data_IF_645145933104
#
_entry.id   IF_645145933104
#
_cell.length_a   1.000
_cell.length_b   1.000
_cell.length_c   1.000
_cell.angle_alpha   90.00
_cell.angle_beta   90.00
_cell.angle_gamma   90.00
#
_symmetry.space_group_name_H-M   'P 1'
#
loop_
_entity.id
_entity.type
_entity.pdbx_description
1 polymer ?
#
# COMPACT_ATOMS: atom_id res chain seq x y z
N UNK A 1 66.21 47.29 30.69
CA UNK A 1 66.52 46.02 30.78
C UNK A 1 64.67 45.48 30.75
N UNK A 2 63.84 45.95 29.75
CA UNK A 2 62.53 45.84 29.60
C UNK A 2 61.87 44.61 28.82
N UNK A 3 61.35 43.96 29.61
CA UNK A 3 60.93 42.56 29.37
C UNK A 3 59.32 42.74 27.90
N UNK A 4 59.69 42.30 27.24
CA UNK A 4 58.23 42.33 26.10
C UNK A 4 57.93 40.60 26.64
N UNK A 5 56.47 40.94 27.09
CA UNK A 5 55.88 39.84 27.10
C UNK A 5 54.76 39.78 26.14
N UNK A 6 55.02 38.21 24.85
CA UNK A 6 54.06 38.15 23.84
C UNK A 6 52.89 37.63 24.33
N UNK A 7 51.58 37.74 24.36
CA UNK A 7 50.77 37.50 24.47
C UNK A 7 50.27 36.54 23.32
N UNK A 8 50.47 35.34 23.03
CA UNK A 8 50.31 34.47 21.35
C UNK A 8 48.32 33.81 22.01
N UNK A 9 47.57 34.93 21.40
CA UNK A 9 46.00 34.58 21.92
C UNK A 9 45.80 33.48 20.85
N UNK A 10 45.49 32.16 21.11
CA UNK A 10 45.15 31.06 20.28
C UNK A 10 43.58 31.43 20.17
N UNK A 11 43.33 31.71 18.81
CA UNK A 11 42.05 31.62 18.83
C UNK A 11 41.68 30.10 18.44
N UNK A 12 40.68 29.26 19.38
CA UNK A 12 40.48 28.29 18.86
C UNK A 12 38.90 27.82 18.42
N UNK A 13 39.36 28.11 17.32
CA UNK A 13 38.25 28.20 16.49
C UNK A 13 37.17 27.05 16.35
N UNK A 14 36.02 26.54 17.33
CA UNK A 14 35.52 25.73 17.56
C UNK A 14 34.64 25.14 16.41
N UNK A 15 34.93 24.98 15.07
CA UNK A 15 33.70 24.32 14.37
C UNK A 15 33.10 23.75 14.46
N UNK A 16 31.42 24.55 14.95
CA UNK A 16 30.49 23.72 15.66
C UNK A 16 30.38 23.07 13.93
N UNK A 17 30.62 21.36 14.00
CA UNK A 17 30.22 20.75 12.69
C UNK A 17 28.56 20.81 13.71
N UNK A 18 27.80 21.57 13.36
CA UNK A 18 26.20 21.59 13.13
C UNK A 18 26.25 19.67 12.75
N UNK A 19 25.73 18.79 13.42
CA UNK A 19 25.48 17.93 13.05
C UNK A 19 23.55 18.24 12.19
N UNK A 20 23.56 18.41 10.91
CA UNK A 20 22.01 18.97 10.78
C UNK A 20 21.26 17.39 11.14
N UNK A 21 20.96 17.33 12.18
CA UNK A 21 19.40 16.21 12.58
C UNK A 21 18.59 16.74 11.37
N UNK A 22 18.72 15.81 10.24
CA UNK A 22 17.30 16.08 9.07
C UNK A 22 16.67 15.07 10.40
N UNK A 23 15.24 15.94 10.66
CA UNK A 23 14.40 15.12 11.04
C UNK A 23 14.20 13.81 9.63
N UNK A 24 14.01 12.77 10.42
CA UNK A 24 14.44 11.89 9.81
C UNK A 24 12.72 11.29 9.10
N UNK A 25 12.31 11.81 8.18
CA UNK A 25 11.13 12.34 7.04
C UNK A 25 10.68 10.51 7.51
N UNK A 26 9.28 10.44 6.99
CA UNK A 26 8.90 9.10 7.30
C UNK A 26 9.08 8.79 5.59
N UNK A 27 10.20 8.50 5.10
CA UNK A 27 10.39 8.31 3.70
C UNK A 27 10.83 6.66 3.36
N UNK A 28 10.98 6.31 2.07
CA UNK A 28 11.09 4.67 2.00
C UNK A 28 12.52 4.71 2.06
N UNK A 29 12.70 3.79 3.35
CA UNK A 29 14.68 3.25 3.33
C UNK A 29 14.76 2.13 2.82
N UNK A 30 13.46 0.83 3.22
CA UNK A 30 13.55 -0.38 2.65
C UNK A 30 12.40 -0.99 1.60
N UNK A 31 12.91 -1.13 0.64
CA UNK A 31 12.48 -2.04 -0.80
C UNK A 31 12.66 -3.29 -0.30
N UNK A 32 11.58 -4.25 0.00
CA UNK A 32 11.92 -6.17 -0.51
C UNK A 32 11.23 -5.99 -1.72
N UNK A 33 11.83 -7.13 -2.48
CA UNK A 33 11.78 -7.31 -4.11
C UNK A 33 11.72 -9.26 -3.62
N UNK A 34 10.70 -9.41 -3.90
CA UNK A 34 10.39 -10.73 -4.13
C UNK A 34 10.17 -11.32 -5.41
N UNK A 35 11.07 -12.33 -5.60
CA UNK A 35 11.01 -13.14 -7.38
C UNK A 35 10.24 -14.36 -6.74
N UNK A 36 8.66 -14.38 -7.29
CA UNK A 36 7.85 -15.23 -7.25
C UNK A 36 8.63 -16.58 -7.66
N UNK A 37 8.00 -17.58 -6.83
CA UNK A 37 8.54 -19.04 -7.23
C UNK A 37 9.79 -19.39 -6.80
N UNK A 38 10.12 -20.57 -7.04
CA UNK A 38 11.69 -21.01 -6.77
C UNK A 38 11.71 -22.46 -7.20
N UNK A 39 12.94 -22.96 -6.88
CA UNK A 39 13.61 -24.82 -6.91
C UNK A 39 12.73 -25.69 -7.75
N UNK A 40 12.83 -26.66 -7.53
CA UNK A 40 11.82 -27.17 -8.07
C UNK A 40 10.60 -27.58 -8.07
N UNK A 41 10.31 -27.69 -6.76
CA UNK A 41 8.91 -27.58 -6.10
C UNK A 41 7.70 -26.46 -6.57
N UNK A 42 8.56 -25.38 -6.76
CA UNK A 42 7.68 -23.94 -7.50
C UNK A 42 7.90 -23.09 -8.72
N UNK A 43 7.81 -24.24 -9.68
CA UNK A 43 8.78 -23.60 -11.27
C UNK A 43 7.72 -22.14 -11.60
N UNK A 44 6.83 -21.87 -11.08
CA UNK A 44 5.46 -21.02 -11.87
C UNK A 44 5.37 -22.26 -13.60
N UNK A 45 4.73 -20.98 -14.05
CA UNK A 45 4.16 -21.43 -15.52
C UNK A 45 5.67 -21.81 -16.37
N UNK A 46 5.09 -22.83 -16.86
CA UNK A 46 6.88 -23.28 -18.03
C UNK A 46 5.65 -22.95 -19.35
N UNK A 47 6.78 -22.88 -20.45
CA UNK A 47 6.46 -22.67 -21.66
C UNK A 47 7.51 -22.78 -22.67
N UNK A 48 7.57 -23.73 -23.81
CA UNK A 48 8.75 -23.92 -24.41
C UNK A 48 10.12 -24.04 -23.41
N UNK A 49 9.82 -24.79 -22.45
CA UNK A 49 11.09 -24.84 -21.65
C UNK A 49 11.25 -23.44 -20.54
N UNK A 50 11.03 -22.63 -20.64
CA UNK A 50 11.26 -21.16 -20.22
C UNK A 50 10.29 -21.39 -18.60
N UNK A 51 11.04 -21.35 -17.57
CA UNK A 51 10.06 -21.42 -16.33
C UNK A 51 10.06 -19.91 -15.83
N UNK A 52 8.58 -19.48 -15.23
CA UNK A 52 8.74 -18.10 -14.93
C UNK A 52 9.46 -17.80 -13.73
N UNK A 53 9.62 -18.96 -12.77
CA UNK A 53 10.80 -18.58 -11.60
C UNK A 53 11.92 -17.69 -12.14
N UNK A 54 12.48 -18.58 -13.18
CA UNK A 54 14.09 -17.79 -13.80
C UNK A 54 13.98 -16.36 -14.67
N UNK A 55 12.98 -15.89 -15.28
CA UNK A 55 12.59 -14.72 -15.66
C UNK A 55 12.50 -13.98 -14.35
N UNK A 56 11.53 -13.84 -13.26
CA UNK A 56 11.18 -13.24 -12.33
C UNK A 56 12.27 -13.42 -11.43
N UNK A 57 13.00 -14.06 -11.49
CA UNK A 57 14.80 -14.13 -10.57
C UNK A 57 15.56 -12.84 -11.44
N UNK A 58 15.79 -13.13 -12.54
CA UNK A 58 16.99 -12.20 -13.12
C UNK A 58 15.97 -10.67 -13.16
N UNK A 59 14.95 -10.97 -13.58
CA UNK A 59 14.44 -8.88 -13.22
C UNK A 59 14.42 -8.61 -12.09
N UNK A 60 14.18 -9.02 -10.86
CA UNK A 60 14.67 -9.08 -9.47
C UNK A 60 15.49 -8.21 -9.21
N UNK A 61 16.43 -9.82 -9.72
CA UNK A 61 18.17 -9.02 -9.20
C UNK A 61 18.36 -7.76 -10.27
N UNK A 62 18.00 -7.95 -11.16
CA UNK A 62 18.51 -6.54 -12.53
C UNK A 62 17.71 -5.47 -11.80
N UNK A 63 16.68 -5.05 -11.11
CA UNK A 63 15.73 -4.11 -10.88
C UNK A 63 16.64 -3.79 -8.93
N UNK A 64 17.11 -5.04 -8.30
CA UNK A 64 17.55 -4.26 -7.44
C UNK A 64 19.26 -3.77 -7.47
N UNK A 65 19.67 -4.27 -8.24
CA UNK A 65 21.26 -3.51 -8.56
C UNK A 65 20.98 -2.01 -9.00
N UNK A 66 19.35 -1.91 -10.04
CA UNK A 66 19.74 -0.47 -10.31
C UNK A 66 18.78 0.48 -9.23
N UNK A 67 18.11 0.00 -8.20
CA UNK A 67 17.68 0.77 -7.13
C UNK A 67 18.86 1.47 -6.07
N UNK A 68 19.78 0.12 -5.90
CA UNK A 68 21.04 0.25 -4.94
C UNK A 68 21.87 1.39 -5.68
N UNK A 69 22.12 1.35 -7.02
CA UNK A 69 22.64 2.37 -7.91
C UNK A 69 21.84 3.70 -7.81
N UNK A 70 21.15 3.51 -8.18
CA UNK A 70 19.86 5.00 -8.10
C UNK A 70 19.44 5.83 -6.87
N UNK A 71 18.89 5.03 -6.15
CA UNK A 71 18.82 5.42 -5.16
C UNK A 71 19.24 4.61 -3.23
N UNK A 72 20.95 4.91 -3.34
CA UNK A 72 21.91 4.43 -2.46
C UNK A 72 21.33 4.60 -0.50
N UNK A 73 20.26 5.57 -0.91
CA UNK A 73 19.18 5.74 0.50
C UNK A 73 18.40 4.26 0.76
N UNK A 74 18.34 3.65 -0.38
CA UNK A 74 17.45 2.67 -0.08
C UNK A 74 18.01 1.46 0.14
N UNK A 75 17.66 0.86 1.07
CA UNK A 75 17.95 -0.56 1.40
C UNK A 75 17.18 -1.26 0.31
N UNK A 76 17.78 -2.43 -0.50
CA UNK A 76 17.26 -3.29 -0.67
C UNK A 76 17.27 -4.71 -0.11
N UNK A 77 16.04 -5.54 0.09
CA UNK A 77 16.15 -7.00 0.72
C UNK A 77 15.35 -7.52 -0.72
N UNK A 78 15.75 -8.94 -0.97
CA UNK A 78 15.61 -9.80 -1.82
C UNK A 78 14.80 -11.20 -0.45
N UNK A 79 13.85 -11.60 -1.07
CA UNK A 79 13.24 -12.62 -0.44
C UNK A 79 13.83 -14.01 -0.72
N UNK A 80 14.55 -14.29 -2.43
CA UNK A 80 15.86 -15.26 -2.51
C UNK A 80 16.38 -13.94 -3.67
N UNK A 81 17.48 -14.72 -3.74
CA UNK A 81 18.64 -14.39 -5.06
C UNK A 81 19.03 -15.72 -5.16
N UNK A 82 19.02 -16.45 -4.90
CA UNK A 82 19.14 -17.82 -5.92
C UNK A 82 17.87 -18.66 -6.78
N UNK A 83 17.65 -20.13 -7.00
CA UNK A 83 16.99 -20.52 -7.75
C UNK A 83 16.31 -21.72 -6.45
N UNK A 84 16.02 -21.26 -5.81
CA UNK A 84 15.34 -22.09 -4.47
C UNK A 84 14.13 -21.88 -3.94
N UNK A 85 13.31 -22.57 -3.47
CA UNK A 85 11.86 -22.54 -2.82
C UNK A 85 12.40 -22.16 -1.06
N UNK A 86 11.62 -21.58 -0.90
CA UNK A 86 11.58 -20.87 0.79
C UNK A 86 10.83 -21.75 1.74
N UNK A 87 10.06 -22.85 1.28
CA UNK A 87 9.16 -23.63 1.99
C UNK A 87 8.81 -25.01 1.34
N UNK A 88 8.58 -25.81 2.27
CA UNK A 88 8.13 -27.27 1.37
C UNK A 88 7.04 -27.37 1.00
N UNK A 89 5.74 -26.43 1.43
CA UNK A 89 4.57 -26.17 0.92
C UNK A 89 4.37 -24.87 0.51
N UNK A 90 3.34 -24.75 -0.61
CA UNK A 90 3.58 -23.56 -0.90
C UNK A 90 3.01 -22.66 -0.05
N UNK A 91 2.10 -22.98 0.99
CA UNK A 91 1.77 -22.31 2.42
C UNK A 91 3.44 -21.79 2.80
N UNK A 92 3.99 -22.89 3.18
CA UNK A 92 5.35 -22.33 4.16
C UNK A 92 6.15 -21.19 2.77
N UNK A 93 6.09 -21.86 1.86
CA UNK A 93 6.85 -20.81 0.52
C UNK A 93 6.04 -19.36 0.78
N UNK A 94 5.09 -19.25 0.48
CA UNK A 94 4.78 -17.60 0.87
C UNK A 94 4.62 -16.72 2.05
N UNK A 95 4.26 -17.54 3.10
CA UNK A 95 4.63 -17.49 4.72
C UNK A 95 6.27 -16.87 4.44
N UNK A 96 7.06 -17.71 4.04
CA UNK A 96 8.27 -17.50 4.66
C UNK A 96 8.77 -16.08 3.80
N UNK A 97 8.33 -15.98 2.31
CA UNK A 97 8.32 -14.30 1.78
C UNK A 97 8.36 -13.46 2.10
N UNK A 98 6.71 -13.21 2.67
CA UNK A 98 5.97 -12.44 3.93
C UNK A 98 6.89 -12.01 4.79
N UNK A 99 6.97 -13.26 5.51
CA UNK A 99 8.27 -12.92 6.90
C UNK A 99 9.61 -12.94 6.84
N UNK A 100 9.99 -12.56 5.70
CA UNK A 100 11.19 -12.36 5.15
C UNK A 100 10.74 -10.76 5.23
N UNK A 101 10.65 -10.31 4.24
CA UNK A 101 9.69 -9.01 4.27
C UNK A 101 9.25 -8.15 5.46
N UNK A 102 8.35 -8.85 6.35
CA UNK A 102 7.96 -8.12 7.59
C UNK A 102 9.44 -8.20 8.98
N UNK A 103 10.09 -9.15 9.32
CA UNK A 103 11.44 -9.18 9.57
C UNK A 103 12.44 -7.47 8.89
N UNK A 104 12.46 -7.97 7.64
CA UNK A 104 12.98 -6.45 7.25
C UNK A 104 12.78 -5.24 7.82
N UNK A 105 11.22 -4.81 8.48
CA UNK A 105 10.70 -3.67 8.41
C UNK A 105 10.81 -3.01 7.00
N UNK A 106 10.20 -3.70 6.10
CA UNK A 106 9.91 -3.48 4.73
C UNK A 106 8.86 -2.46 4.40
N UNK A 107 9.39 -0.73 3.96
CA UNK A 107 8.31 0.10 4.11
C UNK A 107 7.67 -0.28 2.57
N UNK A 108 8.13 -1.03 1.89
CA UNK A 108 7.18 -1.51 0.58
C UNK A 108 7.94 -2.87 0.00
N UNK A 109 6.63 -3.89 -0.25
CA UNK A 109 7.38 -4.92 -1.21
C UNK A 109 6.32 -4.96 -2.69
N UNK A 110 7.42 -5.58 -3.61
CA UNK A 110 7.31 -5.75 -4.61
C UNK A 110 7.40 -7.43 -5.68
N UNK A 111 6.22 -7.75 -5.50
CA UNK A 111 6.26 -9.28 -5.63
C UNK A 111 6.61 -9.06 -7.88
N UNK A 112 7.77 -10.03 -8.19
CA UNK A 112 7.98 -9.97 -9.71
C UNK A 112 6.98 -11.45 -10.49
N UNK A 113 6.19 -11.20 -11.34
CA UNK A 113 5.73 -12.44 -11.83
C UNK A 113 6.05 -12.45 -13.10
N UNK A 114 5.45 -13.80 -13.93
CA UNK A 114 5.14 -13.86 -15.56
C UNK A 114 3.86 -14.12 -15.77
N UNK A 115 2.72 -14.18 -15.63
CA UNK A 115 1.48 -14.49 -16.44
C UNK A 115 1.47 -15.71 -17.24
N UNK A 116 0.14 -16.08 -17.17
CA UNK A 116 0.42 -17.35 -18.14
C UNK A 116 -1.28 -17.53 -18.74
N UNK A 117 -1.68 -17.07 -19.99
CA UNK A 117 -3.07 -17.50 -20.53
C UNK A 117 -3.21 -18.39 -21.43
N UNK A 118 -2.89 -19.91 -20.87
CA UNK A 118 -3.06 -21.06 -21.72
C UNK A 118 -4.27 -21.12 -22.69
N UNK A 119 -5.32 -20.80 -22.75
CA UNK A 119 -6.35 -20.67 -23.63
C UNK A 119 -6.52 -19.57 -24.47
N UNK A 120 -5.98 -18.07 -24.39
CA UNK A 120 -5.73 -17.39 -24.96
C UNK A 120 -4.56 -16.39 -25.32
N UNK A 121 -3.71 -17.20 -26.03
CA UNK A 121 -2.51 -16.94 -26.59
C UNK A 121 -1.79 -16.27 -26.98
N UNK A 122 -2.94 -15.02 -27.50
CA UNK A 122 -2.35 -13.67 -27.92
C UNK A 122 -2.75 -12.74 -26.60
N UNK A 123 -3.23 -13.27 -25.73
CA UNK A 123 -3.04 -11.63 -24.63
C UNK A 123 -1.59 -11.35 -24.31
N UNK A 124 -1.42 -10.73 -24.22
CA UNK A 124 0.05 -9.37 -24.18
C UNK A 124 0.15 -7.92 -22.96
N UNK A 125 0.86 -8.10 -22.92
CA UNK A 125 1.15 -6.70 -21.98
C UNK A 125 1.39 -6.81 -20.56
N UNK A 126 1.43 -5.81 -19.61
CA UNK A 126 1.62 -5.97 -18.16
C UNK A 126 0.81 -5.36 -17.37
N UNK A 127 0.59 -6.16 -16.22
CA UNK A 127 -0.84 -5.54 -15.03
C UNK A 127 -0.09 -6.26 -13.78
N UNK A 128 -0.33 -4.95 -12.91
CA UNK A 128 -0.38 -4.79 -11.45
C UNK A 128 -1.48 -5.22 -10.57
N UNK A 129 -1.31 -5.60 -9.97
CA UNK A 129 -2.07 -6.74 -8.80
C UNK A 129 -1.70 -5.91 -7.00
N UNK A 130 -2.88 -5.17 -6.56
CA UNK A 130 -2.71 -4.83 -5.50
C UNK A 130 -3.89 -6.28 -4.44
N UNK A 131 -3.88 -5.81 -3.15
CA UNK A 131 -4.99 -6.54 -2.36
C UNK A 131 -6.21 -5.92 -2.52
N UNK A 132 -6.98 -7.10 -2.54
CA UNK A 132 -8.28 -6.54 -2.84
C UNK A 132 -9.48 -7.80 -3.27
N UNK A 133 -10.79 -7.72 -2.90
CA UNK A 133 -11.93 -8.27 -3.48
C UNK A 133 -12.28 -7.40 -4.98
N UNK A 134 -12.66 -7.80 -5.80
CA UNK A 134 -13.58 -7.68 -7.13
C UNK A 134 -14.33 -8.53 -7.20
N UNK A 135 -15.87 -8.19 -7.69
CA UNK A 135 -16.49 -8.83 -8.16
C UNK A 135 -16.55 -9.45 -9.52
N UNK A 136 -15.76 -9.05 -10.30
CA UNK A 136 -15.23 -9.02 -12.01
C UNK A 136 -14.26 -10.09 -11.68
N UNK A 137 -13.27 -9.51 -10.41
CA UNK A 137 -11.78 -10.55 -10.77
C UNK A 137 -11.81 -11.93 -10.09
N UNK A 138 -13.34 -11.91 -9.37
CA UNK A 138 -13.02 -13.43 -8.23
C UNK A 138 -13.12 -14.31 -9.43
N UNK A 139 -14.21 -14.21 -10.42
CA UNK A 139 -14.47 -14.97 -11.63
C UNK A 139 -13.41 -15.06 -12.57
N UNK A 140 -12.42 -14.54 -13.01
CA UNK A 140 -11.20 -14.28 -13.47
C UNK A 140 -10.20 -15.40 -13.00
N UNK A 141 -10.25 -15.20 -12.21
CA UNK A 141 -9.34 -15.53 -10.90
C UNK A 141 -9.50 -17.30 -10.73
N UNK A 142 -10.39 -17.41 -10.77
CA UNK A 142 -11.04 -18.67 -10.70
C UNK A 142 -10.34 -19.48 -11.96
N UNK A 143 -10.48 -19.10 -13.28
CA UNK A 143 -10.11 -19.60 -14.57
C UNK A 143 -8.81 -19.48 -14.34
N UNK A 144 -7.98 -18.28 -14.29
CA UNK A 144 -6.56 -18.11 -14.37
C UNK A 144 -5.85 -18.77 -13.10
N UNK A 145 -6.19 -18.66 -12.38
CA UNK A 145 -5.33 -19.71 -10.79
C UNK A 145 -5.58 -20.87 -11.08
N UNK A 146 -6.85 -21.64 -11.55
CA UNK A 146 -6.59 -23.15 -11.94
C UNK A 146 -5.35 -23.73 -12.85
N UNK A 147 -4.86 -22.83 -13.49
CA UNK A 147 -4.06 -23.13 -14.70
C UNK A 147 -2.77 -22.91 -14.67
N UNK A 148 -2.29 -21.46 -13.73
CA UNK A 148 -0.88 -21.67 -14.08
C UNK A 148 -0.41 -20.97 -12.65
N UNK A 149 -0.74 -20.19 -12.09
CA UNK A 149 -0.41 -19.54 -10.91
C UNK A 149 -1.05 -20.00 -9.92
N UNK A 150 -0.73 -21.42 -9.12
CA UNK A 150 -1.78 -21.64 -7.67
C UNK A 150 -0.61 -20.97 -6.34
N UNK A 151 -0.94 -19.51 -6.68
CA UNK A 151 -0.92 -18.80 -5.45
C UNK A 151 -2.19 -19.16 -4.20
N UNK A 152 -1.51 -19.55 -3.30
CA UNK A 152 -2.45 -20.34 -2.13
C UNK A 152 -3.95 -19.05 -1.90
N UNK A 153 -4.91 -19.07 -2.17
CA UNK A 153 -6.52 -18.19 -1.88
C UNK A 153 -6.48 -18.51 -0.52
N UNK A 154 -6.82 -17.93 0.26
CA UNK A 154 -7.70 -18.09 1.45
C UNK A 154 -9.26 -19.08 0.92
N UNK A 155 -8.68 -20.05 1.93
CA UNK A 155 -10.12 -20.52 2.17
C UNK A 155 -11.25 -19.88 3.24
N UNK A 156 -12.38 -19.33 2.14
CA UNK A 156 -13.41 -18.62 2.92
C UNK A 156 -14.89 -19.46 2.84
N UNK A 157 -14.70 -20.40 2.57
CA UNK A 157 -15.53 -21.47 2.87
C UNK A 157 -16.72 -21.65 4.60
N UNK A 158 -15.50 -21.33 5.27
CA UNK A 158 -16.28 -21.19 6.99
C UNK A 158 -16.37 -20.00 7.07
N UNK A 159 -17.72 -19.35 7.48
CA UNK A 159 -18.32 -18.12 7.42
C UNK A 159 -17.57 -17.50 8.57
N UNK A 160 -17.54 -17.63 9.46
CA UNK A 160 -16.43 -16.53 10.81
C UNK A 160 -15.47 -16.91 10.30
N UNK A 161 -14.66 -17.58 9.52
CA UNK A 161 -13.41 -17.94 9.18
C UNK A 161 -13.22 -16.23 7.94
N UNK A 162 -13.96 -16.47 7.00
CA UNK A 162 -14.21 -15.47 5.98
C UNK A 162 -14.70 -14.11 6.53
N UNK A 163 -15.03 -13.99 7.64
CA UNK A 163 -15.52 -12.49 8.29
C UNK A 163 -14.25 -12.03 9.20
N UNK A 164 -13.67 -13.00 9.80
CA UNK A 164 -12.23 -12.80 10.51
C UNK A 164 -11.62 -11.94 9.30
N UNK A 165 -11.22 -12.82 8.29
CA UNK A 165 -10.11 -12.72 7.00
C UNK A 165 -10.29 -11.27 6.68
N UNK A 166 -11.84 -11.32 5.98
CA UNK A 166 -12.30 -9.94 5.64
C UNK A 166 -12.25 -8.54 6.35
N UNK A 167 -12.64 -8.99 7.60
CA UNK A 167 -12.12 -8.01 8.47
C UNK A 167 -10.58 -7.22 8.93
N UNK A 168 -9.77 -8.25 8.71
CA UNK A 168 -8.11 -8.45 8.48
C UNK A 168 -7.44 -7.70 7.42
N UNK A 169 -8.18 -7.97 6.49
CA UNK A 169 -8.03 -7.80 4.39
C UNK A 169 -8.10 -6.15 4.85
N UNK A 170 -9.89 -5.88 4.95
CA UNK A 170 -9.59 -4.49 5.33
C UNK A 170 -9.12 -3.55 6.09
N UNK A 171 -8.99 -4.16 7.09
CA UNK A 171 -7.83 -3.11 7.89
C UNK A 171 -6.53 -3.12 7.35
N UNK A 172 -5.72 -3.82 6.37
CA UNK A 172 -4.65 -4.37 5.64
C UNK A 172 -5.03 -2.70 4.33
N UNK A 173 -5.93 -2.71 3.41
CA UNK A 173 -6.52 -2.19 2.68
C UNK A 173 -6.27 -0.85 3.02
N UNK A 174 -7.04 -0.71 4.47
CA UNK A 174 -7.33 0.95 4.90
C UNK A 174 -5.68 1.48 5.27
N UNK A 175 -5.31 1.12 5.75
CA UNK A 175 -3.53 1.52 6.47
C UNK A 175 -3.09 1.06 4.81
N UNK A 176 -2.47 0.47 3.98
CA UNK A 176 -1.68 0.41 2.98
C UNK A 176 -2.38 0.55 1.39
N UNK A 177 -3.60 0.40 1.37
CA UNK A 177 -4.27 0.67 0.42
C UNK A 177 -4.07 1.42 -0.68
N UNK A 178 -4.01 2.94 -0.38
CA UNK A 178 -3.54 4.28 -1.22
C UNK A 178 -2.12 3.93 -1.37
N UNK A 179 -1.39 3.98 -0.62
CA UNK A 179 0.45 3.63 -1.28
C UNK A 179 0.50 2.59 -2.05
N UNK A 180 -0.33 1.20 -1.78
CA UNK A 180 -0.25 -0.05 -2.86
C UNK A 180 -0.42 0.31 -3.90
N UNK A 181 -1.88 1.04 -4.53
CA UNK A 181 -2.95 1.81 -5.65
C UNK A 181 -2.24 2.47 -6.10
N UNK A 182 -1.55 3.67 -5.42
CA UNK A 182 -0.23 4.60 -6.11
C UNK A 182 0.57 3.94 -6.41
N UNK A 183 1.54 3.11 -6.26
CA UNK A 183 2.64 2.34 -6.69
C UNK A 183 2.40 1.65 -8.03
N UNK A 184 0.71 0.73 -7.80
CA UNK A 184 0.43 -0.19 -8.43
C UNK A 184 0.43 1.08 -10.09
N UNK A 185 -0.61 2.10 -9.81
CA UNK A 185 -0.80 3.23 -11.06
C UNK A 185 0.67 3.96 -11.63
N UNK A 186 1.83 4.19 -10.66
CA UNK A 186 2.85 4.59 -11.22
C UNK A 186 3.91 3.48 -11.78
N UNK A 187 3.59 1.89 -11.59
CA UNK A 187 4.10 1.12 -12.35
C UNK A 187 3.62 0.88 -13.94
N UNK A 188 2.06 0.67 -13.89
CA UNK A 188 1.31 1.28 -14.84
C UNK A 188 1.45 1.76 -16.07
N UNK A 189 1.94 3.08 -15.26
CA UNK A 189 2.23 4.55 -16.24
C UNK A 189 4.11 3.72 -16.90
N UNK A 190 4.62 3.45 -16.08
CA UNK A 190 5.62 3.22 -16.44
C UNK A 190 6.04 2.30 -17.82
N UNK A 191 5.05 1.08 -17.49
CA UNK A 191 4.85 0.42 -18.39
C UNK A 191 4.30 0.32 -20.03
N UNK A 192 3.41 1.50 -20.13
CA UNK A 192 2.89 1.79 -21.24
C UNK A 192 3.87 2.91 -21.67
N UNK A 193 4.76 3.83 -20.77
CA UNK A 193 5.66 4.72 -21.33
C UNK A 193 6.55 3.34 -22.22
N UNK A 194 7.29 2.32 -21.51
CA UNK A 194 7.63 1.88 -21.86
C UNK A 194 7.73 0.88 -23.42
N UNK A 195 6.19 1.32 -23.77
CA UNK A 195 5.69 0.59 -24.70
C UNK A 195 5.00 -1.38 -24.30
N UNK A 196 4.71 -1.54 -23.34
CA UNK A 196 4.13 -2.38 -22.85
C UNK A 196 2.42 -1.85 -23.17
N UNK A 197 1.47 -3.06 -23.45
CA UNK A 197 0.22 -2.90 -23.39
C UNK A 197 -0.29 -3.25 -21.99
N UNK A 198 -1.23 -1.63 -21.83
CA UNK A 198 -1.66 -1.59 -20.38
C UNK A 198 -3.54 -2.60 -20.28
N UNK A 199 -2.65 -3.60 -18.96
CA UNK A 199 -3.26 -4.45 -18.52
C UNK A 199 -4.00 -4.13 -17.53
N UNK A 200 -4.19 -2.77 -16.73
CA UNK A 200 -4.59 -1.69 -15.73
C UNK A 200 -4.25 -2.34 -14.21
N UNK A 201 -4.67 -2.04 -13.12
CA UNK A 201 -4.80 -2.37 -11.91
C UNK A 201 -5.64 -3.40 -11.86
N UNK A 202 -5.43 -4.20 -11.34
CA UNK A 202 -6.24 -5.56 -10.83
C UNK A 202 -6.16 -5.37 -8.93
N UNK A 203 -7.31 -6.11 -8.40
CA UNK A 203 -7.61 -6.50 -7.51
C UNK A 203 -7.65 -8.07 -6.55
N UNK A 204 -6.70 -8.77 -6.02
CA UNK A 204 -6.78 -9.96 -5.66
C UNK A 204 -6.52 -10.38 -4.15
N UNK A 205 -6.92 -11.03 -3.85
CA UNK A 205 -6.44 -11.83 -2.31
C UNK A 205 -5.20 -12.87 -2.35
N UNK A 206 -4.46 -12.11 -3.01
CA UNK A 206 -3.11 -13.10 -2.87
C UNK A 206 -2.45 -13.12 -1.53
N UNK A 207 -1.92 -14.27 -1.35
CA UNK A 207 -1.03 -14.85 0.65
C UNK A 207 -0.31 -13.66 0.21
N UNK A 208 0.97 -13.73 -0.74
CA UNK A 208 1.75 -12.37 -0.64
C UNK A 208 1.86 -11.36 0.03
N UNK A 209 0.60 -10.84 -0.80
CA UNK A 209 0.18 -9.31 -0.36
C UNK A 209 -0.79 -9.35 0.96
N UNK A 210 -1.47 -10.15 1.32
CA UNK A 210 -2.00 -9.70 2.44
C UNK A 210 -1.04 -10.61 4.03
N UNK A 211 -0.29 -11.07 3.54
CA UNK A 211 0.36 -11.07 4.80
C UNK A 211 1.82 -10.81 4.99
N UNK A 212 2.04 -9.79 4.16
CA UNK A 212 3.07 -8.16 4.45
C UNK A 212 2.72 -7.34 5.11
N UNK A 213 2.93 -6.32 5.97
CA UNK A 213 2.71 -5.83 7.01
C UNK A 213 3.35 -4.32 6.23
N UNK A 214 2.81 -4.32 5.14
CA UNK A 214 3.61 -3.00 4.55
C UNK A 214 2.71 -2.73 3.09
N UNK A 215 2.80 -1.67 2.42
CA UNK A 215 2.22 -1.31 0.97
C UNK A 215 3.03 -2.51 0.38
N UNK A 216 1.97 -3.31 -0.97
CA UNK A 216 2.57 -4.27 -1.05
C UNK A 216 1.74 -4.33 -2.74
N UNK A 217 2.10 -4.50 -3.53
CA UNK A 217 1.93 -4.91 -5.31
C UNK A 217 2.22 -6.70 -5.37
N UNK A 218 2.03 -6.68 -6.65
CA UNK A 218 2.42 -7.89 -7.46
C UNK A 218 2.29 -7.37 -9.00
N UNK A 219 3.34 -7.86 -9.60
CA UNK A 219 4.13 -7.17 -10.71
C UNK A 219 3.37 -8.73 -12.03
N UNK A 220 2.93 -8.81 -12.89
CA UNK A 220 2.56 -9.97 -14.07
C UNK A 220 3.66 -9.06 -15.53
N UNK A 221 4.81 -9.27 -15.44
CA UNK A 221 5.73 -8.68 -16.90
C UNK A 221 5.28 -8.62 -17.77
N UNK A 222 4.48 -9.87 -18.28
CA UNK A 222 3.74 -10.27 -19.71
C UNK A 222 3.33 -11.34 -19.48
N UNK A 223 2.39 -12.00 -20.65
CA UNK A 223 2.23 -13.59 -20.38
C UNK A 223 2.93 -14.65 -21.16
N UNK A 224 3.53 -15.38 -20.70
CA UNK A 224 4.17 -16.15 -21.32
C UNK A 224 3.23 -17.11 -22.17
N UNK A 225 2.36 -17.68 -22.23
CA UNK A 225 2.03 -17.88 -23.31
C UNK A 225 1.72 -17.86 -24.71
N UNK A 226 2.09 -16.21 -24.35
CA UNK A 226 2.36 -15.30 -25.75
C UNK A 226 3.64 -15.73 -26.26
N UNK A 227 3.81 -16.27 -27.47
CA UNK A 227 5.64 -16.43 -28.08
C UNK A 227 6.09 -15.06 -28.19
N UNK A 228 5.77 -14.35 -28.17
CA UNK A 228 6.26 -12.64 -28.39
C UNK A 228 6.44 -12.44 -27.06
N UNK A 229 6.18 -12.72 -26.46
CA UNK A 229 6.06 -11.90 -24.81
C UNK A 229 7.15 -12.61 -24.43
N UNK A 230 7.04 -14.06 -24.29
CA UNK A 230 8.11 -15.01 -23.81
C UNK A 230 9.47 -14.67 -24.46
N UNK A 231 9.96 -14.29 -25.55
CA UNK A 231 11.04 -14.22 -26.24
C UNK A 231 11.76 -13.07 -25.58
N UNK A 232 10.40 -11.76 -25.59
CA UNK A 232 10.84 -10.41 -25.06
C UNK A 232 11.46 -10.91 -23.25
N UNK A 233 10.78 -11.20 -22.63
CA UNK A 233 10.98 -11.24 -21.35
C UNK A 233 12.13 -12.70 -20.86
N UNK A 234 12.20 -13.79 -21.43
CA UNK A 234 13.23 -14.49 -21.72
C UNK A 234 15.09 -13.62 -22.29
N UNK A 235 14.47 -12.81 -22.95
CA UNK A 235 15.93 -11.90 -23.49
C UNK A 235 16.35 -10.89 -22.44
N UNK A 236 17.60 -11.04 -22.89
CA UNK A 236 18.65 -10.10 -21.88
C UNK A 236 18.29 -8.39 -22.00
N UNK A 237 17.98 -8.23 -22.78
CA UNK A 237 17.25 -6.81 -23.50
C UNK A 237 15.84 -6.90 -22.58
N UNK A 238 15.10 -8.12 -23.05
CA UNK A 238 13.63 -7.60 -22.30
C UNK A 238 14.05 -7.47 -20.80
N UNK A 239 14.60 -8.05 -20.36
CA UNK A 239 14.59 -8.32 -18.52
C UNK A 239 15.22 -6.92 -18.34
N UNK A 240 15.86 -6.61 -18.76
CA UNK A 240 16.67 -5.09 -18.64
C UNK A 240 16.04 -3.60 -18.79
N UNK A 241 15.02 -3.87 -20.14
CA UNK A 241 13.96 -2.93 -20.40
C UNK A 241 13.18 -3.06 -18.83
N UNK A 242 12.78 -4.46 -18.81
CA UNK A 242 11.80 -4.14 -17.46
C UNK A 242 12.16 -4.07 -15.81
N UNK A 243 13.29 -4.50 -15.95
CA UNK A 243 13.75 -3.39 -15.02
C UNK A 243 13.93 -2.60 -14.71
N UNK A 244 14.03 -1.88 -16.51
CA UNK A 244 14.72 -0.17 -15.74
C UNK A 244 12.96 0.63 -15.89
N UNK A 245 12.07 -0.02 -16.06
CA UNK A 245 10.39 0.23 -15.73
C UNK A 245 10.35 0.66 -14.76
N UNK A 246 10.68 -0.87 -13.86
CA UNK A 246 10.45 -1.05 -12.65
C UNK A 246 11.01 0.15 -11.69
N UNK A 247 12.48 0.15 -12.11
CA UNK A 247 13.26 0.92 -10.82
C UNK A 247 12.68 2.54 -11.80
N UNK A 248 12.03 3.15 -12.85
CA UNK A 248 11.70 4.53 -12.48
C UNK A 248 9.82 4.76 -11.96
N UNK A 249 9.55 3.36 -11.51
CA UNK A 249 8.25 3.71 -11.21
C UNK A 249 8.82 3.76 -9.80
N UNK A 250 9.97 2.79 -9.14
CA UNK A 250 9.96 2.98 -7.52
C UNK A 250 10.44 4.51 -7.37
N UNK A 251 11.51 4.94 -8.30
CA UNK A 251 12.18 6.15 -8.05
C UNK A 251 10.64 7.32 -8.50
N UNK A 252 9.90 7.54 -8.74
CA UNK A 252 8.82 8.07 -8.95
C UNK A 252 8.00 8.13 -7.41
N UNK A 253 7.83 6.43 -7.03
CA UNK A 253 6.83 6.61 -5.71
C UNK A 253 7.72 6.75 -4.30
N UNK A 254 8.73 6.77 -4.31
CA UNK A 254 9.56 7.42 -3.35
C UNK A 254 9.92 8.73 -3.40
N UNK A 255 9.45 9.51 -5.00
CA UNK A 255 9.88 10.74 -4.77
C UNK A 255 8.58 11.16 -4.05
N UNK A 256 7.23 10.25 -4.44
CA UNK A 256 6.13 10.44 -4.10
C UNK A 256 6.19 11.00 -2.61
N UNK A 257 6.29 9.70 -1.81
CA UNK A 257 6.35 9.55 -0.36
C UNK A 257 7.21 10.72 -0.23
N UNK A 258 8.47 10.86 -0.22
CA UNK A 258 9.24 11.75 0.55
C UNK A 258 8.77 13.41 0.13
N UNK A 259 7.77 13.67 -0.77
CA UNK A 259 6.70 15.17 -0.83
C UNK A 259 6.15 14.54 0.41
N UNK A 260 5.51 13.82 0.40
CA UNK A 260 4.15 13.46 1.94
C UNK A 260 4.63 14.12 2.72
N UNK A 261 6.30 12.77 3.11
CA UNK A 261 7.04 13.12 4.30
C UNK A 261 7.15 14.56 4.65
N UNK A 262 7.38 15.52 3.98
CA UNK A 262 8.41 17.05 3.86
C UNK A 262 7.05 17.91 4.52
N UNK A 263 5.84 17.22 4.27
CA UNK A 263 4.41 18.42 4.33
C UNK A 263 4.39 19.32 3.67
N UNK A 264 4.63 19.11 1.99
CA UNK A 264 4.13 19.81 0.64
C UNK A 264 2.76 19.20 0.64
N UNK A 265 1.53 20.13 0.20
CA UNK A 265 0.21 20.30 0.06
C UNK A 265 0.53 19.00 -1.16
N UNK A 266 -0.61 18.49 -0.66
CA UNK A 266 -1.39 16.96 -1.28
C UNK A 266 -2.22 17.92 -2.28
N UNK A 267 -2.88 19.08 -2.16
CA UNK A 267 -3.52 19.90 -3.35
C UNK A 267 -3.06 19.99 -4.71
N UNK A 268 -1.31 20.05 -4.85
CA UNK A 268 -0.84 20.45 -6.00
C UNK A 268 -0.47 19.77 -7.11
N UNK A 269 -0.76 18.01 -6.70
CA UNK A 269 0.24 16.78 -7.10
C UNK A 269 -1.23 16.35 -7.69
N UNK A 270 -2.46 16.05 -7.05
CA UNK A 270 -3.97 16.10 -7.42
C UNK A 270 -4.24 16.39 -9.13
N UNK A 271 -3.71 17.81 -8.72
CA UNK A 271 -4.49 18.73 -9.99
C UNK A 271 -3.35 18.65 -11.25
N UNK A 272 -1.85 18.32 -11.42
CA UNK A 272 -1.43 18.05 -12.25
C UNK A 272 -1.55 16.47 -13.02
N UNK A 273 -2.14 15.56 -12.55
CA UNK A 273 -2.39 14.83 -12.87
C UNK A 273 -3.91 14.33 -13.86
N UNK A 274 -4.71 15.69 -13.51
CA UNK A 274 -5.89 15.38 -14.29
C UNK A 274 -5.94 16.36 -15.57
N UNK A 275 -4.82 16.89 -15.78
CA UNK A 275 -5.06 17.34 -17.18
C UNK A 275 -3.92 17.26 -18.55
N UNK A 276 -3.69 15.72 -18.53
CA UNK A 276 -4.05 14.97 -19.75
C UNK A 276 -5.15 15.05 -20.41
N UNK A 277 -5.84 15.53 -21.88
CA UNK A 277 -7.33 15.73 -22.04
C UNK A 277 -7.47 14.47 -22.71
N UNK A 278 -8.84 13.48 -22.22
CA UNK A 278 -9.33 12.18 -22.74
C UNK A 278 -9.52 12.68 -23.95
N UNK A 279 -9.66 12.59 -25.26
CA UNK A 279 -10.79 12.65 -26.17
C UNK A 279 -11.74 11.35 -26.43
N UNK A 280 -12.60 12.38 -26.11
CA UNK A 280 -14.12 11.70 -26.07
C UNK A 280 -14.48 11.97 -27.43
N UNK A 281 -14.19 10.42 -27.96
CA UNK A 281 -15.50 9.75 -29.15
C UNK A 281 -16.87 9.78 -28.60
N UNK A 282 -17.42 10.59 -29.11
CA UNK A 282 -18.59 11.00 -29.19
C UNK A 282 -19.46 10.37 -30.11
N UNK A 283 -20.34 8.91 -29.04
CA UNK A 283 -21.50 8.53 -30.03
C UNK A 283 -22.68 8.94 -29.45
N UNK A 284 -23.37 9.98 -30.46
CA UNK A 284 -25.26 10.60 -30.14
C UNK A 284 -25.72 8.84 -29.89
N UNK A 285 -26.71 9.03 -29.31
CA UNK A 285 -27.55 8.74 -29.21
C UNK A 285 -28.96 9.30 -28.20
N UNK A 286 -29.97 9.01 -28.74
CA UNK A 286 -31.68 10.30 -28.83
C UNK A 286 -31.79 10.38 -27.32
N UNK A 287 -32.57 11.30 -26.86
CA UNK A 287 -33.46 12.12 -26.39
C UNK A 287 -34.67 10.91 -26.18
N UNK A 288 -35.21 10.98 -24.59
CA UNK A 288 -36.49 10.76 -24.55
C UNK A 288 -36.83 10.71 -22.91
N UNK A 289 -37.54 11.91 -23.45
CA UNK A 289 -38.33 12.47 -21.95
C UNK A 289 -39.37 11.59 -21.44
N UNK A 290 -39.22 11.75 -19.81
CA UNK A 290 -39.89 11.84 -19.06
C UNK A 290 -39.93 12.39 -17.89
N UNK A 291 -41.23 12.92 -17.28
CA UNK A 291 -41.61 13.74 -16.39
C UNK A 291 -40.98 13.76 -14.97
N UNK A 292 -40.98 14.84 -14.28
CA UNK A 292 -41.56 14.77 -13.21
C UNK A 292 -42.90 14.94 -12.53
N UNK A 293 -42.37 14.63 -11.05
CA UNK A 293 -43.69 14.70 -10.32
C UNK A 293 -43.06 15.11 -8.41
N UNK A 294 -43.29 15.68 -7.55
CA UNK A 294 -42.28 16.26 -6.50
C UNK A 294 -43.16 15.36 -5.53
N UNK A 295 -42.23 15.25 -4.24
CA UNK A 295 -43.24 14.56 -2.74
C UNK A 295 -42.21 15.67 -1.51
N UNK A 296 -42.81 16.60 -1.32
CA UNK A 296 -43.03 17.05 0.11
C UNK A 296 -42.13 16.61 1.42
N UNK A 297 -41.86 18.10 2.05
CA UNK A 297 -40.99 17.79 3.14
C UNK A 297 -41.51 17.76 4.42
N UNK A 298 -41.49 16.51 5.18
CA UNK A 298 -42.21 16.36 6.41
C UNK A 298 -41.08 17.16 7.38
N UNK A 299 -40.72 18.04 8.81
CA UNK A 299 -39.99 18.47 9.67
C UNK A 299 -40.69 17.57 10.90
N UNK A 300 -40.10 16.85 11.58
CA UNK A 300 -40.17 16.53 13.09
C UNK A 300 -39.13 17.24 14.00
N UNK A 301 -39.15 17.92 15.40
CA UNK A 301 -38.53 18.49 15.98
C UNK A 301 -38.37 17.64 17.03
N UNK A 302 -37.18 18.39 17.69
CA UNK A 302 -36.27 18.43 18.87
C UNK A 302 -36.74 18.15 20.01
N UNK A 303 -36.35 17.67 20.66
CA UNK A 303 -35.93 17.75 22.47
C UNK A 303 -35.29 17.74 22.85
N UNK A 304 -34.19 18.44 23.86
CA UNK A 304 -33.61 18.84 24.53
C UNK A 304 -33.90 18.36 25.52
N UNK A 305 -32.26 17.60 26.11
CA UNK A 305 -31.89 17.29 27.63
C UNK A 305 -30.69 18.01 27.87
N UNK A 306 -30.61 19.07 28.83
CA UNK A 306 -29.13 19.39 29.39
C UNK A 306 -28.71 18.29 30.01
N UNK A 307 -27.30 18.29 30.40
CA UNK A 307 -26.87 18.59 31.44
C UNK A 307 -25.20 19.08 31.15
N UNK A 308 -24.90 19.79 32.32
CA UNK A 308 -23.65 20.31 31.81
C UNK A 308 -22.37 19.54 32.58
N UNK A 309 -21.53 19.95 32.26
CA UNK A 309 -20.29 20.23 32.75
C UNK A 309 -18.79 20.24 31.68
N UNK A 310 -17.94 21.50 32.25
CA UNK A 310 -16.87 22.22 32.49
C UNK A 310 -15.51 21.75 31.35
N UNK A 311 -14.99 23.06 30.73
CA UNK A 311 -14.30 22.92 29.56
C UNK A 311 -12.72 22.27 29.92
N UNK A 312 -12.51 21.27 29.15
CA UNK A 312 -11.38 21.17 28.67
C UNK A 312 -10.48 21.70 27.22
N UNK A 313 -9.61 22.30 26.84
CA UNK A 313 -8.81 23.45 26.02
C UNK A 313 -9.89 22.51 24.49
N UNK A 314 -10.03 23.55 23.83
CA UNK A 314 -11.30 23.46 22.07
C UNK A 314 -10.31 23.05 21.60
N UNK A 315 -10.39 21.66 20.94
CA UNK A 315 -10.41 20.44 20.23
C UNK A 315 -11.66 21.42 18.99
N UNK A 316 -10.90 21.66 17.62
CA UNK A 316 -12.13 22.08 17.05
C UNK A 316 -12.59 21.12 16.27
N UNK A 317 -14.12 21.12 16.48
CA UNK A 317 -14.60 19.91 16.39
C UNK A 317 -15.28 19.88 14.45
N UNK A 318 -14.15 19.34 13.88
CA UNK A 318 -14.27 18.84 12.63
C UNK A 318 -15.37 18.13 12.60
N UNK A 319 -16.23 18.28 11.78
CA UNK A 319 -17.35 17.68 11.29
C UNK A 319 -16.88 16.27 10.41
N UNK A 320 -16.01 16.46 9.92
CA UNK A 320 -15.08 15.23 9.41
C UNK A 320 -13.60 15.67 9.34
N UNK A 321 -13.36 14.11 9.44
CA UNK A 321 -11.56 14.25 9.31
C UNK A 321 -11.15 13.32 9.69
N UNK A 322 -9.48 12.85 10.48
CA UNK A 322 -9.12 11.53 10.69
C UNK A 322 -9.09 11.79 12.02
N UNK A 323 -8.72 10.23 12.61
CA UNK A 323 -8.53 10.08 13.99
C UNK A 323 -8.39 8.11 14.19
N UNK A 324 -7.65 8.22 15.06
CA UNK A 324 -6.80 6.55 15.18
C UNK A 324 -7.62 5.85 16.16
N UNK A 325 -8.33 4.78 15.38
CA UNK A 325 -8.75 3.93 16.19
C UNK A 325 -7.81 2.63 16.94
N UNK A 326 -8.29 2.66 18.26
CA UNK A 326 -7.68 2.34 19.38
C UNK A 326 -8.19 0.79 19.33
N UNK A 327 -9.12 0.53 19.47
CA UNK A 327 -10.10 -0.72 19.60
C UNK A 327 -11.58 -0.85 19.11
N UNK A 328 -12.25 -1.81 19.06
CA UNK A 328 -13.64 -2.04 18.74
C UNK A 328 -14.07 -2.65 19.81
N UNK A 329 -15.56 -2.41 20.03
CA UNK A 329 -15.91 -2.91 21.13
C UNK A 329 -17.98 -3.41 21.06
N UNK A 330 -18.45 -4.44 21.27
CA UNK A 330 -19.64 -4.86 21.09
C UNK A 330 -20.59 -4.00 21.93
N UNK A 331 -19.90 -3.59 23.17
CA UNK A 331 -20.32 -3.38 24.40
C UNK A 331 -19.31 -1.42 24.71
N UNK A 332 -20.38 -0.89 24.64
CA UNK A 332 -20.01 0.74 25.30
C UNK A 332 -18.55 0.33 26.84
N UNK A 333 -18.04 1.04 26.51
CA UNK A 333 -17.04 1.49 27.53
C UNK A 333 -16.64 2.69 27.81
N UNK A 334 -16.66 3.09 28.89
CA UNK A 334 -15.95 4.42 29.57
C UNK A 334 -14.74 5.18 28.55
N UNK A 335 -14.44 6.21 28.11
CA UNK A 335 -13.19 6.35 28.14
C UNK A 335 -12.27 6.88 29.04
N UNK A 336 -12.78 7.05 30.22
CA UNK A 336 -11.73 6.52 31.42
C UNK A 336 -11.79 5.30 31.93
N UNK A 337 -11.86 4.24 31.06
CA UNK A 337 -11.76 3.01 31.86
C UNK A 337 -10.43 2.17 31.63
N UNK A 338 -9.29 1.70 32.42
CA UNK A 338 -7.57 0.82 32.32
C UNK A 338 -7.53 0.56 31.03
N UNK A 339 -8.56 0.35 30.31
CA UNK A 339 -7.77 -0.81 29.19
C UNK A 339 -7.32 0.56 28.06
N UNK A 340 -7.68 1.71 27.86
CA UNK A 340 -7.25 3.24 27.33
C UNK A 340 -5.91 3.24 27.54
N UNK A 341 -5.14 2.69 28.61
CA UNK A 341 -3.54 3.04 29.00
C UNK A 341 -3.47 4.35 28.97
N UNK A 342 -2.56 4.53 28.61
CA UNK A 342 -1.92 6.10 28.87
C UNK A 342 -2.95 7.66 27.84
N UNK A 343 -4.16 6.65 27.81
CA UNK A 343 -5.01 7.76 26.50
C UNK A 343 -6.36 7.86 27.44
N UNK A 344 -6.37 6.89 28.51
CA UNK A 344 -7.60 7.26 29.19
C UNK A 344 -7.86 8.81 29.00
N UNK A 345 -9.38 9.31 29.40
CA UNK A 345 -10.09 9.97 29.32
C UNK A 345 -9.63 10.87 27.96
N UNK A 346 -9.01 10.74 26.83
CA UNK A 346 -8.55 11.14 25.19
C UNK A 346 -9.22 10.28 24.57
N UNK A 347 -10.14 9.47 24.71
CA UNK A 347 -10.60 8.36 23.93
C UNK A 347 -12.10 8.94 23.31
N UNK A 348 -12.52 8.79 22.25
CA UNK A 348 -14.05 9.38 21.57
C UNK A 348 -14.31 8.04 21.19
N UNK A 349 -15.63 7.99 20.89
CA UNK A 349 -16.58 6.71 20.75
C UNK A 349 -17.12 6.99 19.62
N UNK A 350 -16.98 6.58 18.75
CA UNK A 350 -17.58 6.49 17.24
C UNK A 350 -18.59 4.95 17.02
N UNK A 351 -19.53 5.26 16.51
CA UNK A 351 -20.53 4.12 15.65
C UNK A 351 -19.95 3.58 14.82
N UNK A 352 -19.92 2.58 14.33
CA UNK A 352 -19.80 2.02 13.25
C UNK A 352 -20.43 1.03 13.01
N UNK A 353 -20.65 0.12 11.42
CA UNK A 353 -20.94 -1.35 11.45
C UNK A 353 -20.45 -2.06 11.90
N UNK A 354 -21.34 -3.50 12.07
CA UNK A 354 -20.83 -5.08 12.25
C UNK A 354 -20.92 -5.15 13.70
N UNK A 355 -20.35 -5.89 14.19
CA UNK A 355 -20.65 -6.61 15.43
C UNK A 355 -20.33 -5.94 16.87
N UNK A 356 -19.00 -5.10 16.16
CA UNK A 356 -18.21 -4.59 17.24
C UNK A 356 -18.35 -2.98 16.93
N UNK A 357 -19.77 -2.36 17.29
CA UNK A 357 -20.25 -1.63 16.92
C UNK A 357 -19.66 -0.20 17.43
N UNK A 358 -19.23 0.00 18.67
CA UNK A 358 -18.56 0.56 19.35
C UNK A 358 -17.10 0.75 18.87
N UNK A 359 -16.64 2.16 18.36
CA UNK A 359 -15.19 2.50 17.63
C UNK A 359 -14.80 2.96 19.01
N UNK A 360 -13.23 3.13 19.33
CA UNK A 360 -13.09 4.08 20.43
C UNK A 360 -11.39 4.52 19.71
N UNK A 361 -11.74 5.92 18.85
CA UNK A 361 -10.44 6.39 18.75
C UNK A 361 -10.17 7.79 19.52
N UNK A 362 -8.30 8.00 18.96
CA UNK A 362 -7.81 9.07 19.71
C UNK A 362 -7.53 9.28 18.62
N UNK A 363 -7.65 11.12 19.16
CA UNK A 363 -6.85 12.60 18.62
C UNK A 363 -8.23 12.58 17.09
N UNK A 364 -8.44 14.17 16.78
CA UNK A 364 -9.16 14.44 15.73
C UNK A 364 -7.80 15.10 14.80
N UNK A 365 -7.65 14.87 13.23
CA UNK A 365 -6.82 15.07 12.76
C UNK A 365 -7.35 15.73 10.86
N UNK A 366 -6.93 16.75 10.84
CA UNK A 366 -7.20 17.44 9.37
C UNK A 366 -6.96 16.37 8.18
N UNK A 367 -5.57 15.92 8.35
CA UNK A 367 -4.88 15.22 7.35
C UNK A 367 -4.60 13.50 7.75
N UNK A 368 -4.79 12.67 6.70
CA UNK A 368 -4.44 10.92 6.82
C UNK A 368 -2.73 11.30 7.37
N UNK A 369 -2.50 11.90 6.78
CA UNK A 369 -0.92 12.37 6.73
C UNK A 369 -0.59 12.94 8.38
N UNK A 370 -1.11 13.51 9.00
CA UNK A 370 -1.43 13.92 10.00
C UNK A 370 -1.60 12.99 11.58
N UNK A 371 -2.81 12.05 11.09
CA UNK A 371 -3.20 10.92 11.90
C UNK A 371 -1.85 10.26 12.06
N UNK A 372 -1.08 9.93 10.61
CA UNK A 372 -0.17 8.71 10.54
C UNK A 372 0.79 8.71 11.30
N UNK A 373 1.37 10.25 11.46
CA UNK A 373 2.56 10.64 12.23
C UNK A 373 2.58 9.87 13.64
N UNK A 374 1.36 10.75 14.38
CA UNK A 374 0.59 10.56 15.21
C UNK A 374 0.66 8.83 15.82
N UNK A 375 0.23 7.82 14.68
CA UNK A 375 -0.28 6.72 14.43
C UNK A 375 1.33 5.87 15.53
N UNK A 376 2.42 6.43 15.14
CA UNK A 376 3.46 5.32 15.38
C UNK A 376 3.55 5.49 16.87
N UNK A 377 3.50 6.90 17.66
CA UNK A 377 3.32 6.59 18.78
C UNK A 377 2.44 5.84 19.74
N UNK A 378 0.97 5.62 19.58
CA UNK A 378 0.07 5.53 19.69
C UNK A 378 -0.54 3.61 20.03
N UNK A 379 0.79 2.99 18.53
CA UNK A 379 1.29 1.75 18.19
C UNK A 379 2.47 1.12 19.65
N UNK A 380 3.04 1.95 20.43
CA UNK A 380 3.81 1.79 21.33
C UNK A 380 2.92 1.27 22.50
N UNK A 381 1.33 1.49 22.33
CA UNK A 381 0.58 0.96 23.51
C UNK A 381 -0.73 0.18 22.80
N UNK A 382 -0.86 0.68 21.82
CA UNK A 382 -1.95 -0.28 20.87
C UNK A 382 -1.32 -1.01 19.56
N UNK A 383 -1.04 -1.73 19.58
CA UNK A 383 -0.25 -2.36 18.59
C UNK A 383 -0.98 -2.55 17.59
N UNK A 384 -2.25 -2.70 17.79
CA UNK A 384 -3.09 -3.01 16.35
C UNK A 384 -4.37 -1.36 15.62
N UNK A 385 -3.32 -0.29 16.77
CA UNK A 385 -4.46 0.86 16.10
C UNK A 385 -4.19 1.30 15.01
N UNK A 386 -5.13 1.70 14.09
CA UNK A 386 -4.74 2.15 12.87
C UNK A 386 -5.97 3.59 12.77
N UNK A 387 -5.17 4.24 11.49
CA UNK A 387 -6.13 6.22 10.73
C UNK A 387 -7.61 5.32 10.48
N UNK A 388 -8.39 6.40 11.09
CA UNK A 388 -9.69 5.76 10.34
C UNK A 388 -10.33 7.14 9.59
N UNK A 389 -10.98 7.25 8.65
CA UNK A 389 -11.72 8.64 8.50
C UNK A 389 -12.99 8.78 9.44
N UNK A 390 -13.21 9.90 9.26
CA UNK A 390 -14.88 10.22 9.65
C UNK A 390 -15.64 10.95 9.69
N UNK A 391 -16.78 11.30 9.10
CA UNK A 391 -17.65 12.17 8.69
C UNK A 391 -19.21 11.70 10.09
N UNK A 392 -19.44 13.64 10.95
CA UNK A 392 -20.77 13.49 11.26
C UNK A 392 -20.97 12.24 12.46
N UNK A 393 -19.51 12.14 13.24
CA UNK A 393 -19.82 11.32 14.51
C UNK A 393 -20.20 9.81 14.39
N UNK A 394 -19.81 9.63 13.20
CA UNK A 394 -19.74 7.73 12.60
C UNK A 394 -18.17 7.92 11.92
N UNK A 395 -17.88 6.62 12.23
CA UNK A 395 -16.79 5.73 11.27
C UNK A 395 -16.95 6.05 9.66
N UNK A 396 -16.24 6.63 8.57
CA UNK A 396 -16.57 6.52 7.36
C UNK A 396 -15.64 5.13 6.83
N UNK A 397 -16.13 4.99 5.65
CA UNK A 397 -15.44 3.88 4.41
C UNK A 397 -14.55 4.82 3.79
#
# INVERSE_FOLDING_TARGET
MKHFFCIILVAFSLIFFGEQTYAQGVGVKVIVIDAGHGGSSFPGAIYKGVKEKDINLKVALKLGALIEKELPQVKVVYTRTTDKALGNSLNEDLSARANIANKAGGDFFISIHANAAPKATSVMGAETIIMGESEKETRYNEDALYNANKEELIDMSDENTAAMVRAYIQNLQFTYGEYSEMMARIMQKHYVKGGRNDRKVKRQLLKVLYATDMPSVLTELGFMSNAKELAYMNSEKGQNELARMLCNAVKEYVGYINRLSGGADISSVEQSEREEPVEQETVATEEKSVAQTPVTKQEVKSQSVNSSETPAPKEKDLQEGYTIQLMASDKQIKSSDAQFKSYRGKVKSYIGGGVLKYKYCYGSFSSRSEAVRELTAVKRSFKDAFVVRYSQGKIVK
#
